data_IF_174334978709
#
_entry.id   IF_174334978709
#
_cell.length_a   1.000
_cell.length_b   1.000
_cell.length_c   1.000
_cell.angle_alpha   90.00
_cell.angle_beta   90.00
_cell.angle_gamma   90.00
#
_symmetry.space_group_name_H-M   'P 1'
#
loop_
_entity.id
_entity.type
_entity.pdbx_description
1 polymer ?
#
# COMPACT_ATOMS: atom_id res chain seq x y z
N UNK A 1 -3.76 1.92 18.78
CA UNK A 1 -3.09 2.02 17.08
C UNK A 1 -3.87 0.91 16.40
N UNK A 2 -5.11 0.56 15.84
CA UNK A 2 -5.51 -0.28 14.98
C UNK A 2 -5.26 -0.17 13.86
N UNK A 3 -4.46 -0.95 12.98
CA UNK A 3 -4.41 -1.34 11.62
C UNK A 3 -6.05 -1.51 11.13
N UNK A 4 -6.72 -1.20 10.92
CA UNK A 4 -7.69 -1.48 10.06
C UNK A 4 -7.26 -1.22 8.34
N UNK A 5 -6.81 -2.74 8.16
CA UNK A 5 -6.93 -2.88 6.80
C UNK A 5 -8.94 -3.27 6.16
N UNK A 6 -8.77 -1.59 5.94
CA UNK A 6 -10.62 -2.10 5.21
C UNK A 6 -10.34 -1.63 4.14
N UNK A 7 -10.35 -2.18 2.76
CA UNK A 7 -10.93 -1.86 1.14
C UNK A 7 -11.89 -0.94 1.55
N UNK A 8 -12.08 0.75 1.64
CA UNK A 8 -13.05 1.33 2.21
C UNK A 8 -13.20 1.61 0.34
N UNK A 9 -13.85 1.00 -0.48
CA UNK A 9 -14.15 1.96 -1.77
C UNK A 9 -15.24 3.19 -1.25
N UNK A 10 -14.43 4.16 -1.29
CA UNK A 10 -15.26 5.48 -1.13
C UNK A 10 -15.58 6.55 -2.47
N UNK A 11 -16.49 5.73 -3.04
CA UNK A 11 -16.17 6.82 -4.75
C UNK A 11 -17.89 7.72 -4.74
N UNK A 12 -17.34 8.78 -5.14
CA UNK A 12 -18.02 9.91 -5.29
C UNK A 12 -17.19 11.79 -5.13
N UNK A 13 -17.68 12.01 -5.89
CA UNK A 13 -17.07 13.67 -6.27
C UNK A 13 -16.76 14.43 -5.00
N UNK A 14 -18.51 13.90 -4.08
CA UNK A 14 -18.35 14.99 -2.79
C UNK A 14 -16.98 14.47 -1.78
N UNK A 15 -16.54 13.06 -2.08
CA UNK A 15 -15.47 12.94 -1.12
C UNK A 15 -14.59 13.75 -1.02
N UNK A 16 -14.26 14.57 -2.04
CA UNK A 16 -13.00 15.84 -1.88
C UNK A 16 -12.83 16.38 -1.00
N UNK A 17 -14.11 17.16 -0.48
CA UNK A 17 -14.09 17.88 0.97
C UNK A 17 -14.38 17.11 2.10
N UNK A 18 -14.63 15.87 2.14
CA UNK A 18 -14.93 15.05 3.33
C UNK A 18 -13.87 13.90 3.43
N UNK A 19 -12.97 14.06 2.65
CA UNK A 19 -12.14 12.86 2.64
C UNK A 19 -10.95 13.26 3.80
N UNK A 20 -10.46 12.42 4.97
CA UNK A 20 -9.41 13.30 5.96
C UNK A 20 -8.04 12.64 5.29
N UNK A 21 -6.96 13.38 5.91
CA UNK A 21 -5.92 13.09 4.97
C UNK A 21 -5.13 11.74 5.31
N UNK A 22 -5.48 11.26 5.97
CA UNK A 22 -5.31 10.04 6.75
C UNK A 22 -5.63 8.42 5.40
N UNK A 23 -6.80 8.50 5.38
CA UNK A 23 -7.63 8.35 4.18
C UNK A 23 -7.05 8.42 3.00
N UNK A 24 -6.73 10.20 2.69
CA UNK A 24 -5.77 10.77 1.45
C UNK A 24 -4.61 10.05 1.28
N UNK A 25 -3.53 9.91 2.09
CA UNK A 25 -2.18 9.36 2.46
C UNK A 25 -2.09 8.49 1.97
N UNK A 26 -3.22 7.16 2.12
CA UNK A 26 -3.18 5.81 2.09
C UNK A 26 -3.78 5.82 0.51
N UNK A 27 -4.42 6.44 0.21
CA UNK A 27 -4.73 6.39 -1.59
C UNK A 27 -3.79 6.62 -2.42
N UNK A 28 -3.04 7.79 -2.09
CA UNK A 28 -1.26 8.32 -2.38
C UNK A 28 -0.64 6.93 -2.88
N UNK A 29 -0.13 6.18 -1.55
CA UNK A 29 0.34 5.56 -1.36
C UNK A 29 -0.08 4.11 -2.26
N UNK A 30 -1.20 3.54 -2.24
CA UNK A 30 -1.96 2.36 -2.68
C UNK A 30 -1.57 2.96 -4.88
N UNK A 31 -1.73 4.05 -4.82
CA UNK A 31 -1.48 4.72 -6.04
C UNK A 31 0.13 4.05 -6.67
N UNK A 32 0.75 4.60 -6.23
CA UNK A 32 2.20 3.76 -5.68
C UNK A 32 2.78 2.55 -6.44
N UNK A 33 1.88 1.64 -5.73
CA UNK A 33 1.88 0.12 -5.71
C UNK A 33 1.51 -0.68 -7.11
N UNK A 34 0.08 0.50 -7.28
CA UNK A 34 -0.77 -0.67 -8.16
C UNK A 34 -1.85 -0.17 -9.03
N UNK A 35 -2.87 -0.57 -9.74
CA UNK A 35 -4.00 -0.11 -9.91
C UNK A 35 -4.69 0.74 -9.04
N UNK A 36 -5.24 1.40 -9.11
CA UNK A 36 -6.35 2.37 -8.37
C UNK A 36 -7.59 2.72 -9.02
N UNK A 37 -8.80 2.51 -8.04
CA UNK A 37 -9.40 2.83 -8.83
C UNK A 37 -9.96 4.43 -9.57
N UNK A 38 -10.86 4.88 -9.99
CA UNK A 38 -11.03 6.08 -11.21
C UNK A 38 -11.77 7.05 -10.15
N UNK A 39 -12.67 6.43 -9.06
CA UNK A 39 -13.06 7.20 -8.26
C UNK A 39 -12.26 7.59 -6.97
N UNK A 40 -11.40 6.79 -6.62
CA UNK A 40 -10.23 7.06 -5.65
C UNK A 40 -9.23 7.72 -6.45
N UNK A 41 -9.06 7.68 -7.35
CA UNK A 41 -7.46 8.65 -8.04
C UNK A 41 -8.45 10.14 -7.94
N UNK A 42 -9.96 10.24 -8.24
CA UNK A 42 -10.41 11.90 -8.43
C UNK A 42 -10.49 12.63 -6.95
N UNK A 43 -10.63 11.40 -6.19
CA UNK A 43 -10.76 12.01 -4.37
C UNK A 43 -9.79 12.23 -4.04
N UNK A 44 -8.47 11.65 -4.12
CA UNK A 44 -7.11 11.87 -3.68
C UNK A 44 -6.54 13.28 -4.48
N UNK A 45 -7.08 13.66 -5.60
CA UNK A 45 -6.47 14.41 -6.78
C UNK A 45 -7.43 15.68 -6.39
N UNK A 46 -8.38 15.51 -5.86
CA UNK A 46 -9.36 16.54 -5.61
C UNK A 46 -8.80 17.18 -3.94
N UNK A 47 -8.30 16.02 -2.95
CA UNK A 47 -7.58 16.86 -1.94
C UNK A 47 -6.24 16.96 -2.24
N UNK A 48 -6.16 17.15 -3.01
CA UNK A 48 -4.70 17.66 -3.33
C UNK A 48 -4.69 18.85 -3.60
N UNK A 49 -5.96 18.99 -4.09
CA UNK A 49 -6.11 21.02 -4.72
C UNK A 49 -5.93 22.00 -3.11
N UNK A 50 -6.68 21.04 -2.27
CA UNK A 50 -6.57 21.69 -1.11
C UNK A 50 -6.33 21.62 0.11
N UNK A 51 -5.38 20.89 0.59
CA UNK A 51 -4.67 20.30 1.25
C UNK A 51 -3.08 20.17 1.15
N UNK A 52 -2.66 21.30 1.78
CA UNK A 52 -1.00 21.68 1.28
C UNK A 52 -0.22 20.62 1.86
N UNK A 53 -0.37 20.01 3.12
CA UNK A 53 0.34 18.88 4.02
C UNK A 53 0.10 17.26 3.22
N UNK A 54 -1.14 17.29 2.22
CA UNK A 54 -1.03 15.96 1.81
C UNK A 54 -0.44 16.05 -0.09
N UNK A 55 -0.56 17.92 -0.33
CA UNK A 55 0.63 17.87 -1.52
C UNK A 55 2.18 17.99 -1.23
N UNK A 56 2.49 18.46 -0.09
CA UNK A 56 3.85 17.77 0.51
C UNK A 56 4.23 16.48 0.52
N UNK A 57 3.41 15.47 1.03
CA UNK A 57 3.58 13.99 1.29
C UNK A 57 3.42 13.61 -0.23
N UNK A 58 3.12 13.75 -0.83
CA UNK A 58 2.55 12.95 -2.02
C UNK A 58 4.05 13.27 -2.85
N UNK A 59 4.52 14.38 -3.01
CA UNK A 59 5.88 14.93 -3.57
C UNK A 59 6.81 13.94 -3.00
N UNK A 60 6.94 13.85 -1.68
CA UNK A 60 8.16 12.86 -0.97
C UNK A 60 7.68 11.89 -1.24
N UNK A 61 7.16 10.78 -1.07
CA UNK A 61 6.72 9.60 -1.44
C UNK A 61 7.00 9.09 -2.94
N UNK A 62 6.57 9.91 -4.18
CA UNK A 62 6.88 10.32 -5.11
C UNK A 62 8.40 10.26 -5.77
N UNK A 63 9.46 10.90 -4.73
CA UNK A 63 10.64 11.34 -5.09
C UNK A 63 11.24 10.09 -4.44
N UNK A 64 11.07 8.85 -3.10
CA UNK A 64 11.39 7.90 -2.79
C UNK A 64 11.08 6.87 -4.00
N UNK A 65 10.04 6.94 -4.38
CA UNK A 65 9.69 5.51 -5.14
C UNK A 65 10.38 5.76 -6.38
N UNK A 66 10.77 7.16 -7.11
CA UNK A 66 11.29 7.22 -8.51
C UNK A 66 13.13 6.82 -7.91
N UNK A 67 13.49 7.58 -6.84
CA UNK A 67 14.80 7.24 -6.23
C UNK A 67 14.73 5.58 -6.14
N UNK A 68 13.99 4.89 -5.56
CA UNK A 68 13.93 3.52 -5.71
C UNK A 68 13.80 2.53 -6.70
N UNK A 69 13.12 3.34 -7.82
CA UNK A 69 12.97 2.47 -9.43
C UNK A 69 14.33 2.88 -10.19
N UNK A 70 14.89 3.61 -9.73
CA UNK A 70 16.44 4.45 -10.75
C UNK A 70 17.20 3.82 -10.23
N UNK A 71 17.41 2.73 -9.18
CA UNK A 71 18.41 1.85 -8.53
C UNK A 71 19.00 0.74 -9.72
N UNK A 72 20.36 1.08 -10.22
CA UNK A 72 21.03 0.20 -10.98
C UNK A 72 20.43 -1.40 -10.42
N UNK A 73 20.74 -2.25 -11.27
CA UNK A 73 20.99 -3.64 -10.84
C UNK A 73 22.00 -3.52 -10.17
N UNK A 74 22.03 -4.98 -8.95
CA UNK A 74 23.10 -4.88 -7.92
C UNK A 74 24.19 -5.05 -8.66
N UNK A 75 25.62 -4.43 -8.45
CA UNK A 75 26.38 -4.45 -8.96
C UNK A 75 27.38 -5.93 -8.58
N UNK A 76 28.28 -5.79 -9.66
CA UNK A 76 28.88 -7.53 -9.93
C UNK A 76 29.29 -7.87 -8.23
N UNK A 77 29.92 -6.86 -7.54
CA UNK A 77 30.25 -7.57 -5.73
C UNK A 77 28.75 -7.77 -4.83
N UNK A 78 27.57 -7.79 -5.05
CA UNK A 78 26.49 -7.57 -4.35
C UNK A 78 25.51 -9.53 -5.09
N UNK A 79 26.49 -9.94 -5.84
CA UNK A 79 25.70 -11.28 -6.47
C UNK A 79 27.09 -12.44 -6.69
N UNK A 80 27.34 -12.32 -4.67
CA UNK A 80 27.83 -13.76 -4.82
C UNK A 80 27.11 -14.86 -4.51
N UNK A 81 26.27 -14.82 -4.18
CA UNK A 81 25.47 -16.14 -3.83
C UNK A 81 23.61 -16.02 -3.11
N UNK A 82 23.00 -15.76 -4.64
CA UNK A 82 21.73 -16.02 -4.67
C UNK A 82 20.94 -15.78 -6.02
N UNK A 83 20.75 -16.52 -6.76
CA UNK A 83 19.20 -16.46 -7.77
C UNK A 83 18.25 -15.23 -7.46
N UNK A 84 17.76 -14.26 -8.51
CA UNK A 84 17.42 -13.08 -7.73
C UNK A 84 15.87 -13.67 -7.67
N UNK A 85 15.63 -14.99 -7.69
CA UNK A 85 14.34 -15.87 -7.13
C UNK A 85 14.12 -16.29 -5.73
N UNK A 86 13.08 -16.12 -5.25
CA UNK A 86 12.84 -16.91 -3.87
C UNK A 86 12.90 -18.38 -3.98
N UNK A 87 13.45 -18.96 -3.07
CA UNK A 87 13.42 -20.11 -3.06
C UNK A 87 11.83 -20.86 -2.91
N UNK A 88 11.85 -21.97 -3.36
CA UNK A 88 10.29 -22.87 -3.15
C UNK A 88 9.78 -22.60 -1.96
N UNK A 89 10.61 -22.99 -0.74
CA UNK A 89 9.88 -22.92 0.99
C UNK A 89 9.50 -21.49 1.20
N UNK A 90 10.77 -20.32 0.60
CA UNK A 90 10.66 -19.33 0.95
C UNK A 90 9.04 -18.57 0.44
N UNK A 91 9.03 -19.00 -1.05
CA UNK A 91 7.72 -18.59 -1.36
C UNK A 91 6.47 -19.53 -0.85
N UNK A 92 6.43 -20.57 -0.38
CA UNK A 92 5.20 -21.69 -0.32
C UNK A 92 5.00 -20.72 1.60
N UNK A 93 5.96 -20.22 2.27
CA UNK A 93 5.59 -19.95 3.31
C UNK A 93 4.87 -18.41 3.28
N UNK A 94 5.43 -17.72 2.02
CA UNK A 94 5.23 -16.60 2.00
C UNK A 94 3.41 -16.68 1.21
N UNK A 95 3.17 -17.68 0.62
CA UNK A 95 1.73 -17.71 -0.09
C UNK A 95 0.89 -18.04 1.02
N UNK A 96 1.08 -19.16 2.34
CA UNK A 96 0.58 -19.59 2.92
C UNK A 96 0.06 -18.36 4.45
N UNK A 97 1.29 -17.41 4.43
CA UNK A 97 0.52 -16.69 5.61
C UNK A 97 -0.42 -15.53 4.53
N UNK A 98 0.19 -15.15 3.34
CA UNK A 98 -0.97 -14.06 2.43
C UNK A 98 -2.54 -14.83 2.64
N UNK A 99 -2.28 -16.53 2.57
CA UNK A 99 -3.66 -16.91 2.74
C UNK A 99 -4.52 -17.18 4.15
N UNK A 100 -3.72 -17.35 5.05
CA UNK A 100 -4.46 -16.74 6.30
C UNK A 100 -4.80 -15.62 6.88
N UNK A 101 -3.74 -14.69 5.88
CA UNK A 101 -4.34 -12.90 6.46
C UNK A 101 -5.61 -12.75 4.93
N UNK A 102 -5.88 -13.67 4.17
CA UNK A 102 -6.99 -13.08 3.49
C UNK A 102 -8.10 -14.10 3.57
N UNK A 103 -7.88 -15.81 4.40
CA UNK A 103 -8.83 -16.58 5.23
C UNK A 103 -9.42 -16.07 6.67
N UNK A 104 -9.18 -15.05 7.29
CA UNK A 104 -9.72 -14.48 8.49
C UNK A 104 -11.23 -13.81 8.04
N UNK A 105 -12.03 -14.34 7.82
CA UNK A 105 -13.46 -14.04 7.77
C UNK A 105 -14.26 -14.91 7.11
N UNK A 106 -15.47 -15.72 7.56
CA UNK A 106 -16.25 -15.25 8.73
C UNK A 106 -16.15 -15.81 9.81
N UNK A 107 -16.54 -15.53 11.56
CA UNK A 107 -16.98 -16.06 12.24
C UNK A 107 -15.81 -16.74 13.19
N UNK A 108 -15.30 -15.45 13.95
CA UNK A 108 -14.18 -15.35 15.27
C UNK A 108 -14.66 -15.41 16.71
N UNK A 109 -15.93 -16.16 17.09
CA UNK A 109 -16.09 -15.79 18.56
C UNK A 109 -14.86 -16.63 19.18
N UNK A 110 -14.17 -15.61 20.34
CA UNK A 110 -13.56 -16.35 21.49
C UNK A 110 -12.47 -17.39 21.10
N UNK A 111 -10.76 -16.67 21.19
CA UNK A 111 -10.35 -17.07 22.16
C UNK A 111 -8.92 -16.21 22.72
N UNK A 112 -9.23 -16.01 24.34
CA UNK A 112 -8.04 -15.53 24.87
C UNK A 112 -7.06 -16.48 25.17
N UNK A 113 -5.89 -16.48 24.64
CA UNK A 113 -4.99 -17.56 24.61
C UNK A 113 -4.52 -16.72 26.15
N UNK A 114 -4.02 -18.05 27.23
CA UNK A 114 -3.21 -18.02 28.62
C UNK A 114 -1.95 -17.19 29.00
#
# INVERSE_FOLDING_TARGET
MTRRGHRRRRGGILSILTLRCADASELISERLDGPLPLADRLAAGGHLLVCAACRRFARQVRFLHEACARRPAPGPDLDAEAPDVLSADARARILDALRDAQGGGPDGAGATPP
#
